data_IF_832687382650
#
_entry.id   IF_832687382650
#
_cell.length_a   1.000
_cell.length_b   1.000
_cell.length_c   1.000
_cell.angle_alpha   90.00
_cell.angle_beta   90.00
_cell.angle_gamma   90.00
#
_symmetry.space_group_name_H-M   'P 1'
#
loop_
_entity.id
_entity.type
_entity.pdbx_description
1 polymer ?
#
# COMPACT_ATOMS: atom_id res chain seq x y z
N UNK A 1 0.40 -16.26 -8.24
CA UNK A 1 0.22 -15.50 -7.42
C UNK A 1 0.77 -13.83 -8.12
N UNK A 2 0.26 -12.70 -8.08
CA UNK A 2 1.03 -11.30 -8.47
C UNK A 2 2.02 -11.33 -7.73
N UNK A 3 2.45 -11.22 -8.48
CA UNK A 3 4.09 -10.83 -7.67
C UNK A 3 4.24 -9.58 -7.47
N UNK A 4 4.12 -8.84 -6.47
CA UNK A 4 4.60 -7.02 -6.41
C UNK A 4 6.09 -7.04 -6.11
N UNK A 5 6.41 -5.81 -7.06
CA UNK A 5 8.03 -5.41 -6.83
C UNK A 5 8.02 -3.83 -6.46
N UNK A 6 9.09 -3.54 -6.22
CA UNK A 6 9.82 -2.55 -5.93
C UNK A 6 9.38 -1.83 -6.84
N UNK A 7 8.86 -0.37 -6.78
CA UNK A 7 8.66 0.49 -7.84
C UNK A 7 7.01 0.32 -8.67
N UNK A 8 6.55 -1.06 -8.15
CA UNK A 8 5.14 -1.20 -8.99
C UNK A 8 4.23 -0.26 -8.49
N UNK A 9 3.31 0.59 -9.16
CA UNK A 9 2.10 1.49 -8.53
C UNK A 9 1.02 0.25 -8.41
N UNK A 10 0.28 0.58 -7.04
CA UNK A 10 -0.52 -0.45 -6.72
C UNK A 10 -1.79 0.51 -5.92
N UNK A 11 -2.84 -0.30 -5.92
CA UNK A 11 -3.82 0.37 -4.87
C UNK A 11 -3.93 -0.15 -3.58
N UNK A 12 -4.61 0.20 -2.70
CA UNK A 12 -4.68 -0.94 -1.23
C UNK A 12 -6.40 -0.71 -0.83
N UNK A 13 -6.58 -1.55 -0.77
CA UNK A 13 -7.93 -1.39 0.24
C UNK A 13 -7.74 -1.87 1.58
N UNK A 14 -8.11 -1.12 2.25
CA UNK A 14 -7.85 -1.78 3.94
C UNK A 14 -8.88 -1.02 4.85
N UNK A 15 -9.44 -1.66 5.79
CA UNK A 15 -10.25 -1.15 6.62
C UNK A 15 -9.66 -0.12 7.70
N UNK A 16 -10.20 0.74 8.03
CA UNK A 16 -10.37 2.05 9.19
C UNK A 16 -11.23 2.51 9.43
N UNK A 17 -11.80 2.04 11.08
CA UNK A 17 -12.91 2.56 11.87
C UNK A 17 -14.32 1.95 11.17
N UNK A 18 -14.15 0.81 10.81
CA UNK A 18 -15.04 0.57 9.82
C UNK A 18 -15.62 0.53 8.42
N UNK A 19 -14.51 1.29 8.00
CA UNK A 19 -14.87 2.10 6.71
C UNK A 19 -13.59 1.13 5.54
N UNK A 20 -14.02 1.44 4.61
CA UNK A 20 -13.03 1.15 3.45
C UNK A 20 -12.31 1.97 3.14
N UNK A 21 -10.97 2.19 3.52
CA UNK A 21 -10.05 3.00 3.19
C UNK A 21 -9.60 2.61 1.76
N UNK A 22 -9.21 3.56 0.66
CA UNK A 22 -8.30 3.42 -0.17
C UNK A 22 -7.02 3.85 -0.40
N UNK A 23 -5.73 3.52 -0.95
CA UNK A 23 -4.57 4.21 -0.42
C UNK A 23 -4.15 4.00 -2.16
N UNK A 24 -3.31 4.80 -2.63
CA UNK A 24 -2.93 4.68 -4.21
C UNK A 24 -1.45 5.04 -3.99
N UNK A 25 0.01 4.07 -4.63
CA UNK A 25 0.91 4.73 -4.31
C UNK A 25 1.52 3.70 -5.00
N UNK A 26 2.97 4.12 -5.05
CA UNK A 26 4.13 3.62 -5.67
C UNK A 26 5.09 2.93 -4.15
N UNK A 27 5.45 1.03 -4.79
CA UNK A 27 5.98 0.57 -3.49
C UNK A 27 7.45 1.23 -3.60
N UNK A 28 7.81 1.70 -2.40
CA UNK A 28 9.19 2.22 -2.49
C UNK A 28 10.22 1.11 -1.72
N UNK A 29 9.77 0.10 -0.86
CA UNK A 29 10.11 -0.66 -0.16
C UNK A 29 9.53 -1.67 0.21
N UNK A 30 10.49 -3.23 -0.07
CA UNK A 30 9.41 -4.55 0.56
C UNK A 30 10.38 -4.92 1.63
N UNK A 31 9.47 -5.68 2.74
CA UNK A 31 10.60 -6.51 3.53
C UNK A 31 10.18 -7.81 3.83
N UNK A 32 10.49 -8.18 4.55
CA UNK A 32 9.94 -9.34 4.87
C UNK A 32 8.15 -9.75 5.67
N UNK A 33 8.03 -8.78 5.81
CA UNK A 33 6.63 -8.75 6.99
C UNK A 33 5.51 -7.05 6.01
N UNK A 34 6.58 -6.38 5.94
CA UNK A 34 5.55 -4.79 5.64
C UNK A 34 6.30 -4.20 4.23
N UNK A 35 5.84 -3.62 3.72
CA UNK A 35 6.15 -3.16 2.70
C UNK A 35 5.71 -0.79 2.67
N UNK A 36 6.24 -0.69 2.30
CA UNK A 36 5.61 1.08 2.20
C UNK A 36 5.86 1.46 0.82
N UNK A 37 4.65 2.31 0.86
CA UNK A 37 4.54 2.76 -0.37
C UNK A 37 4.45 4.62 -0.31
N UNK A 38 5.00 5.25 -1.13
CA UNK A 38 5.07 6.37 -1.53
C UNK A 38 3.81 7.13 -2.58
N UNK A 39 3.20 8.24 -1.84
CA UNK A 39 2.42 9.09 -2.91
C UNK A 39 2.62 10.55 -2.56
N UNK A 40 3.00 11.42 -3.65
CA UNK A 40 2.88 12.68 -3.67
C UNK A 40 1.65 13.35 -4.01
N UNK A 41 1.19 14.26 -2.92
CA UNK A 41 -0.33 15.01 -3.08
C UNK A 41 0.21 16.34 -2.76
N UNK A 42 0.30 17.30 -3.25
CA UNK A 42 0.24 18.76 -3.66
C UNK A 42 1.98 19.16 -2.92
N UNK A 43 2.82 18.20 -3.71
CA UNK A 43 4.41 18.76 -2.92
C UNK A 43 4.69 17.87 -2.35
N UNK A 44 3.92 17.48 -1.13
CA UNK A 44 4.06 16.34 0.19
C UNK A 44 4.12 15.35 -0.38
N UNK A 45 4.86 14.57 0.35
CA UNK A 45 5.47 12.95 0.49
C UNK A 45 4.66 12.75 1.76
N UNK A 46 3.64 11.67 1.03
CA UNK A 46 3.03 10.61 2.29
C UNK A 46 3.62 9.27 2.00
N UNK A 47 4.07 8.70 3.28
CA UNK A 47 4.69 7.57 3.05
C UNK A 47 4.09 6.91 4.43
N UNK A 48 3.40 5.28 3.47
CA UNK A 48 2.22 4.89 4.50
C UNK A 48 2.88 3.08 4.72
N UNK A 49 3.25 2.32 5.53
CA UNK A 49 4.16 0.84 5.86
C UNK A 49 2.58 -0.03 6.17
N UNK A 50 3.00 -0.91 5.55
CA UNK A 50 1.42 -1.77 5.74
C UNK A 50 2.62 -3.32 5.70
N UNK A 51 1.65 -4.03 6.60
CA UNK A 51 1.88 -5.42 6.84
C UNK A 51 1.43 -6.50 6.27
N UNK A 52 1.72 -7.03 5.53
CA UNK A 52 1.37 -7.95 4.32
C UNK A 52 0.36 -9.06 4.58
N UNK A 53 0.07 -9.56 5.94
CA UNK A 53 -0.43 -10.32 6.56
C UNK A 53 -1.27 -9.46 7.77
N UNK A 54 -1.91 -7.84 7.81
CA UNK A 54 -2.77 -7.49 8.27
C UNK A 54 -4.62 -7.72 8.08
N UNK A 55 -4.97 -8.34 9.26
CA UNK A 55 -6.61 -8.52 9.17
C UNK A 55 -6.88 -7.30 8.51
N UNK A 56 -6.77 -6.26 8.17
CA UNK A 56 -7.43 -5.01 8.17
C UNK A 56 -6.82 -4.91 6.57
N UNK A 57 -6.50 -5.54 6.09
CA UNK A 57 -5.79 -5.29 4.35
C UNK A 57 -6.83 -6.14 3.44
N UNK A 58 -7.46 -5.44 2.72
CA UNK A 58 -8.65 -5.82 2.18
C UNK A 58 -7.82 -6.50 0.64
N UNK A 59 -7.30 -5.95 0.07
CA UNK A 59 -6.92 -6.03 -1.18
C UNK A 59 -5.62 -5.04 -1.69
N UNK A 60 -5.07 -5.77 -2.58
CA UNK A 60 -3.61 -5.22 -3.31
C UNK A 60 -3.79 -5.39 -4.59
N UNK A 61 -3.91 -4.48 -5.53
CA UNK A 61 -4.13 -4.52 -6.84
C UNK A 61 -2.71 -3.96 -7.56
N UNK A 62 -2.52 -4.31 -9.20
CA UNK A 62 -1.13 -3.30 -9.59
C UNK A 62 -1.97 -2.56 -10.35
N UNK A 63 -1.63 -0.78 -10.91
CA UNK A 63 -2.04 -0.07 -11.57
C UNK A 63 -1.08 0.09 -12.27
#
# INVERSE_FOLDING_TARGET
MKHFKKFDNISISYLVNNKISIFFGKIIKIKQFTFNIEKKVQGIKIIKIFFIKNPNLISLKNI
#
